data_IF_442082515086
#
_entry.id   IF_442082515086
#
_cell.length_a   1.000
_cell.length_b   1.000
_cell.length_c   1.000
_cell.angle_alpha   90.00
_cell.angle_beta   90.00
_cell.angle_gamma   90.00
#
_symmetry.space_group_name_H-M   'P 1'
#
loop_
_entity.id
_entity.type
_entity.pdbx_description
1 polymer ?
#
# COMPACT_ATOMS: atom_id res chain seq x y z
N UNK A 1 17.60 25.66 -6.21
CA UNK A 1 18.39 25.60 -6.69
C UNK A 1 19.21 25.94 -5.89
N UNK A 2 19.93 25.03 -4.70
CA UNK A 2 21.02 25.92 -4.23
C UNK A 2 22.32 25.48 -4.83
N UNK A 3 23.18 26.21 -5.41
CA UNK A 3 24.39 26.26 -6.07
C UNK A 3 25.57 25.70 -4.87
N UNK A 4 26.01 24.83 -4.62
CA UNK A 4 27.25 24.33 -3.84
C UNK A 4 28.72 25.17 -4.36
N UNK A 5 29.39 26.24 -3.61
CA UNK A 5 30.45 27.10 -3.57
C UNK A 5 31.65 25.89 -3.41
N UNK A 6 31.51 25.29 -4.13
CA UNK A 6 33.42 24.53 -4.19
C UNK A 6 33.75 24.26 -5.35
N UNK A 7 35.55 24.15 -5.52
CA UNK A 7 36.60 24.37 -6.61
C UNK A 7 36.41 22.99 -6.90
N UNK A 8 35.12 22.77 -7.87
CA UNK A 8 35.64 21.32 -8.92
C UNK A 8 34.22 21.46 -9.83
N UNK A 9 34.37 20.72 -10.51
CA UNK A 9 32.73 19.84 -11.97
C UNK A 9 31.62 20.27 -11.20
N UNK A 10 31.07 21.23 -11.76
CA UNK A 10 29.32 21.78 -11.14
C UNK A 10 28.67 20.13 -11.46
N UNK A 11 28.37 20.34 -10.00
CA UNK A 11 27.15 19.10 -9.75
C UNK A 11 25.75 19.27 -9.91
N UNK A 12 25.13 19.15 -10.46
CA UNK A 12 23.82 19.12 -10.50
C UNK A 12 23.08 17.89 -9.75
N UNK A 13 22.68 18.41 -9.02
CA UNK A 13 21.87 17.64 -7.39
C UNK A 13 20.26 17.27 -8.56
N UNK A 14 20.30 15.81 -8.23
CA UNK A 14 19.34 15.01 -8.98
C UNK A 14 18.25 15.46 -7.77
N UNK A 15 16.85 15.84 -7.91
CA UNK A 15 15.57 15.79 -7.77
C UNK A 15 14.66 14.47 -8.39
N UNK A 16 13.61 13.83 -7.67
CA UNK A 16 12.43 13.49 -8.42
C UNK A 16 11.90 14.44 -8.93
N UNK A 17 11.71 13.82 -9.98
CA UNK A 17 10.70 14.98 -10.71
C UNK A 17 9.25 14.88 -10.51
N UNK A 18 8.27 16.21 -10.38
CA UNK A 18 6.85 15.58 -10.11
C UNK A 18 6.63 14.99 -11.44
N UNK A 19 6.31 13.59 -11.29
CA UNK A 19 5.62 13.04 -12.48
C UNK A 19 3.91 13.06 -12.48
N UNK A 20 3.19 12.84 -13.35
CA UNK A 20 1.85 13.59 -13.28
C UNK A 20 0.76 12.42 -12.58
N UNK A 21 1.34 11.26 -12.17
CA UNK A 21 0.31 10.07 -11.50
C UNK A 21 0.85 10.21 -9.87
N UNK A 22 -0.03 8.92 -9.45
CA UNK A 22 -0.08 8.98 -8.22
C UNK A 22 0.08 7.09 -8.05
N UNK A 23 0.41 6.84 -6.80
CA UNK A 23 0.09 5.71 -6.41
C UNK A 23 -1.50 5.47 -5.24
N UNK A 24 -1.98 4.74 -5.12
CA UNK A 24 -2.63 4.12 -4.40
C UNK A 24 -2.51 3.65 -3.65
N UNK A 25 -2.57 3.73 -1.81
CA UNK A 25 -3.01 2.68 -1.08
C UNK A 25 -3.99 2.15 -0.55
N UNK A 26 -4.20 1.41 -0.29
CA UNK A 26 -5.85 0.88 0.21
C UNK A 26 -5.53 0.30 1.85
N UNK A 27 -5.60 0.44 2.85
CA UNK A 27 -5.63 -0.16 3.96
C UNK A 27 -6.96 -1.29 4.06
N UNK A 28 -7.41 -2.19 4.04
CA UNK A 28 -8.82 -3.18 4.66
C UNK A 28 -8.86 -3.01 5.71
N UNK A 29 -9.64 -2.79 6.75
CA UNK A 29 -9.65 -3.10 8.13
C UNK A 29 -11.39 -4.10 8.07
N UNK A 30 -11.45 -4.39 8.97
CA UNK A 30 -12.85 -4.93 9.55
C UNK A 30 -14.30 -3.57 9.92
N UNK A 31 -14.03 -2.76 10.14
CA UNK A 31 -14.64 -1.71 10.63
C UNK A 31 -15.15 -0.36 9.37
N UNK A 32 -13.97 -0.33 8.90
CA UNK A 32 -13.61 0.91 7.41
C UNK A 32 -12.01 0.44 6.76
N UNK A 33 -12.43 1.11 5.97
CA UNK A 33 -11.34 1.09 4.94
C UNK A 33 -10.67 2.23 4.49
N UNK A 34 -9.26 2.30 4.93
CA UNK A 34 -8.65 3.54 4.49
C UNK A 34 -7.98 3.89 3.21
N UNK A 35 -8.19 4.95 2.32
CA UNK A 35 -7.81 4.59 1.04
C UNK A 35 -6.84 6.39 0.82
N UNK A 36 -5.98 6.15 0.17
CA UNK A 36 -4.75 7.47 -0.08
C UNK A 36 -4.30 7.35 -1.36
N UNK A 37 -4.31 8.32 -1.74
CA UNK A 37 -3.25 9.11 -2.78
C UNK A 37 -2.15 9.42 -2.39
N UNK A 38 -0.86 8.73 -2.99
CA UNK A 38 0.22 9.36 -3.13
C UNK A 38 1.37 9.84 -3.89
N UNK A 39 2.59 11.03 -4.23
CA UNK A 39 2.79 11.50 -5.38
C UNK A 39 4.21 10.67 -4.67
N UNK A 40 5.10 10.77 -5.67
CA UNK A 40 6.33 9.84 -5.53
C UNK A 40 7.52 10.24 -4.70
N UNK A 41 7.15 10.96 -4.08
CA UNK A 41 8.06 11.51 -3.12
C UNK A 41 7.60 10.88 -1.87
N UNK A 42 6.24 10.06 -1.64
CA UNK A 42 5.34 9.01 -0.87
C UNK A 42 4.73 10.76 -0.01
N UNK A 43 4.51 11.82 -0.26
CA UNK A 43 3.47 12.94 0.21
C UNK A 43 1.57 12.04 -0.13
N UNK A 44 1.28 12.42 1.16
CA UNK A 44 -0.14 12.14 0.56
C UNK A 44 -1.01 13.33 0.27
N UNK A 45 -1.64 13.22 -0.67
CA UNK A 45 -1.73 14.43 -1.74
C UNK A 45 -3.83 14.15 -1.33
N UNK A 46 -4.36 12.95 -1.19
CA UNK A 46 -5.82 12.83 -0.67
C UNK A 46 -5.86 11.46 0.17
N UNK A 47 -6.54 11.72 1.00
CA UNK A 47 -7.20 10.10 1.71
C UNK A 47 -8.48 10.55 2.04
N UNK A 48 -9.31 8.57 2.18
CA UNK A 48 -10.67 8.56 2.58
C UNK A 48 -10.62 8.14 3.80
N UNK A 49 -11.43 7.53 4.59
CA UNK A 49 -12.01 6.66 5.08
C UNK A 49 -13.06 6.24 4.49
N UNK A 50 -13.36 4.98 4.07
CA UNK A 50 -14.59 4.67 3.60
C UNK A 50 -15.34 3.77 4.62
N UNK A 51 -16.05 4.13 5.22
CA UNK A 51 -17.15 3.79 5.91
C UNK A 51 -18.30 2.10 5.98
N UNK A 52 -17.48 1.37 5.77
CA UNK A 52 -17.74 0.20 4.88
C UNK A 52 -17.50 -0.96 5.43
N UNK A 53 -17.98 -1.73 6.55
CA UNK A 53 -18.02 -3.01 7.30
C UNK A 53 -18.50 -3.55 6.06
N UNK A 54 -16.41 -4.35 5.83
CA UNK A 54 -16.19 -5.34 5.12
C UNK A 54 -17.62 -6.37 4.87
N UNK A 55 -17.29 -6.96 6.70
CA UNK A 55 -18.55 -8.10 6.57
C UNK A 55 -20.18 -8.22 6.42
N UNK A 56 -20.02 -6.99 5.96
CA UNK A 56 -21.76 -6.80 5.69
C UNK A 56 -22.06 -6.75 4.00
N UNK A 57 -20.95 -6.64 3.31
CA UNK A 57 -21.33 -6.74 1.76
C UNK A 57 -20.80 -7.99 1.18
N UNK A 58 -21.00 -8.04 0.31
CA UNK A 58 -20.20 -9.11 -0.86
C UNK A 58 -19.05 -9.10 -0.89
N UNK A 59 -18.34 -9.49 -1.67
CA UNK A 59 -16.80 -9.52 -2.22
C UNK A 59 -16.99 -8.42 -3.30
N UNK A 60 -17.72 -8.85 -4.56
CA UNK A 60 -17.73 -8.19 -5.54
C UNK A 60 -18.21 -6.75 -5.19
N UNK A 61 -19.43 -6.35 -4.51
CA UNK A 61 -19.82 -5.32 -3.63
C UNK A 61 -18.60 -4.26 -3.22
N UNK A 62 -17.74 -4.54 -2.25
CA UNK A 62 -16.87 -4.18 -1.55
C UNK A 62 -16.09 -3.71 -2.30
N UNK A 63 -15.13 -4.75 -3.37
CA UNK A 63 -14.31 -4.61 -4.46
C UNK A 63 -14.69 -3.22 -5.07
N UNK A 64 -15.98 -3.48 -5.91
CA UNK A 64 -16.40 -2.41 -6.48
C UNK A 64 -16.70 -0.95 -6.05
N UNK A 65 -16.91 -0.89 -4.82
CA UNK A 65 -17.18 0.13 -3.87
C UNK A 65 -15.74 1.12 -3.77
N UNK A 66 -14.63 -0.23 -3.31
CA UNK A 66 -13.19 0.39 -2.99
C UNK A 66 -12.98 1.13 -5.03
N UNK A 67 -13.14 0.64 -5.71
CA UNK A 67 -12.43 0.98 -7.30
C UNK A 67 -13.68 1.96 -7.49
N UNK A 68 -14.52 2.64 -6.99
CA UNK A 68 -15.28 3.96 -7.74
C UNK A 68 -14.83 4.83 -6.72
N UNK A 69 -14.23 4.66 -5.69
CA UNK A 69 -13.37 5.46 -4.34
C UNK A 69 -12.11 6.16 -5.31
N UNK A 70 -11.40 5.20 -5.46
CA UNK A 70 -10.37 5.35 -6.26
C UNK A 70 -10.24 6.40 -7.34
N UNK A 71 -11.31 5.42 -8.64
CA UNK A 71 -11.63 6.44 -9.92
C UNK A 71 -12.42 7.84 -9.24
N UNK A 72 -13.07 7.79 -8.30
CA UNK A 72 -13.41 9.54 -7.90
C UNK A 72 -11.87 10.25 -7.70
N UNK A 73 -11.61 9.82 -7.14
CA UNK A 73 -10.39 10.73 -5.95
C UNK A 73 -8.88 10.72 -6.95
N UNK A 74 -8.82 9.79 -7.94
CA UNK A 74 -8.45 10.36 -9.20
C UNK A 74 -8.66 11.14 -10.01
N UNK A 75 -9.69 11.36 -10.17
CA UNK A 75 -10.97 12.30 -11.10
C UNK A 75 -10.55 13.89 -10.39
N UNK A 76 -10.44 13.80 -9.07
CA UNK A 76 -10.66 15.08 -8.15
C UNK A 76 -9.28 15.72 -8.34
N UNK A 77 -8.24 14.72 -8.65
CA UNK A 77 -6.72 15.21 -8.55
C UNK A 77 -6.23 15.53 -10.15
N UNK A 78 -7.01 14.94 -11.07
CA UNK A 78 -6.75 14.91 -12.63
C UNK A 78 -5.24 13.98 -12.58
N UNK A 79 -4.99 12.96 -11.84
CA UNK A 79 -3.93 12.35 -11.93
C UNK A 79 -4.12 10.75 -12.32
N UNK A 80 -3.50 9.84 -13.22
CA UNK A 80 -3.88 8.78 -13.45
C UNK A 80 -3.03 7.97 -12.32
N UNK A 81 -3.67 6.60 -11.51
CA UNK A 81 -2.63 5.67 -11.07
C UNK A 81 -1.87 5.09 -11.70
N UNK A 82 -0.97 4.94 -11.06
CA UNK A 82 0.43 4.22 -11.52
C UNK A 82 1.03 3.02 -11.20
N UNK A 83 0.69 2.69 -9.92
CA UNK A 83 0.28 1.84 -8.73
C UNK A 83 -0.67 1.59 -7.63
N UNK A 84 -0.96 0.43 -7.62
CA UNK A 84 -2.19 -0.19 -6.33
C UNK A 84 -1.23 -0.45 -4.67
N UNK A 85 -1.16 -0.82 -4.08
CA UNK A 85 -0.73 -1.38 -2.96
C UNK A 85 -2.10 -1.78 -2.10
N UNK A 86 -1.99 -2.74 -1.45
CA UNK A 86 -3.14 -3.17 -0.40
C UNK A 86 -2.66 -3.61 0.36
N UNK A 87 -3.68 -3.29 1.82
CA UNK A 87 -3.03 -4.19 3.26
C UNK A 87 -4.20 -4.91 3.20
N UNK A 88 -4.45 -5.79 3.95
CA UNK A 88 -5.61 -6.96 4.64
C UNK A 88 -4.97 -7.42 6.05
N UNK A 89 -5.84 -7.68 6.54
CA UNK A 89 -5.76 -8.07 7.76
C UNK A 89 -5.09 -9.98 6.77
N UNK A 90 -5.15 -10.68 8.18
CA UNK A 90 -5.11 -12.37 7.44
C UNK A 90 -3.66 -12.75 6.80
N UNK A 91 -3.94 -13.76 5.83
CA UNK A 91 -2.49 -14.76 4.97
C UNK A 91 -3.17 -13.95 3.63
N UNK A 92 -2.50 -13.63 3.14
CA UNK A 92 -2.17 -13.30 1.45
C UNK A 92 -1.15 -14.65 0.61
N UNK A 93 -1.66 -15.11 -0.05
CA UNK A 93 -1.08 -16.22 -0.39
C UNK A 93 -0.12 -15.60 -2.31
N UNK A 94 0.36 -16.91 -2.71
CA UNK A 94 0.62 -16.57 -3.93
C UNK A 94 0.05 -16.24 -4.78
N UNK A 95 0.06 -15.36 -5.74
CA UNK A 95 -1.00 -14.81 -6.47
C UNK A 95 -2.03 -13.30 -6.08
N UNK A 96 -1.60 -13.64 -5.20
CA UNK A 96 -2.26 -12.14 -4.24
C UNK A 96 -3.84 -12.52 -3.78
N UNK A 97 -3.58 -13.75 -3.53
CA UNK A 97 -5.22 -14.58 -2.59
C UNK A 97 -5.22 -14.12 -1.20
N UNK A 98 -6.53 -13.10 -1.10
CA UNK A 98 -6.78 -13.42 0.76
C UNK A 98 -7.43 -14.15 1.28
N UNK A 99 -6.79 -14.72 2.13
CA UNK A 99 -7.71 -15.64 3.61
C UNK A 99 -7.78 -14.62 4.68
N UNK A 100 -8.51 -14.01 4.90
CA UNK A 100 -9.17 -13.38 6.51
C UNK A 100 -10.18 -13.55 7.07
N UNK A 101 -10.29 -14.33 7.73
CA UNK A 101 -11.89 -15.18 8.36
C UNK A 101 -12.26 -13.81 9.48
N UNK A 102 -11.35 -13.11 10.06
CA UNK A 102 -12.17 -11.96 10.15
C UNK A 102 -12.90 -11.14 9.23
N UNK A 103 -12.74 -10.85 8.28
CA UNK A 103 -13.30 -10.03 7.00
C UNK A 103 -14.56 -11.23 6.54
N UNK A 104 -14.15 -12.20 6.83
CA UNK A 104 -15.34 -13.36 5.71
C UNK A 104 -14.83 -13.50 4.90
N UNK A 105 -13.23 -13.43 3.95
CA UNK A 105 -12.49 -13.73 3.09
C UNK A 105 -11.75 -15.07 2.75
N UNK A 106 -12.60 -15.96 2.37
CA UNK A 106 -11.88 -16.82 2.04
C UNK A 106 -11.30 -17.33 0.35
N UNK A 107 -9.97 -16.53 0.34
CA UNK A 107 -9.43 -16.76 -1.27
C UNK A 107 -9.82 -15.30 -1.74
N UNK A 108 -10.22 -14.56 -1.60
CA UNK A 108 -10.87 -13.49 -2.71
C UNK A 108 -9.32 -12.63 -3.41
N UNK A 109 -9.73 -12.77 -4.65
CA UNK A 109 -8.56 -12.52 -5.70
C UNK A 109 -8.49 -10.82 -6.01
N UNK A 110 -8.53 -9.89 -4.89
CA UNK A 110 -8.54 -8.90 -4.67
C UNK A 110 -7.48 -8.25 -5.79
N UNK A 111 -6.31 -8.49 -5.73
CA UNK A 111 -5.22 -8.27 -6.74
C UNK A 111 -5.39 -8.43 -8.44
N UNK A 112 -6.11 -9.27 -8.71
CA UNK A 112 -6.31 -9.52 -10.11
C UNK A 112 -7.32 -8.78 -10.01
N UNK A 113 -8.42 -8.71 -9.95
CA UNK A 113 -9.72 -7.42 -10.44
C UNK A 113 -9.32 -6.27 -10.08
N UNK A 114 -8.08 -5.47 -9.15
CA UNK A 114 -7.64 -4.29 -9.37
C UNK A 114 -6.65 -3.78 -10.54
N UNK A 115 -5.88 -4.87 -10.76
CA UNK A 115 -4.86 -5.22 -12.08
C UNK A 115 -5.66 -4.86 -13.31
N UNK A 116 -6.65 -5.60 -13.30
CA UNK A 116 -7.60 -5.81 -14.47
C UNK A 116 -8.33 -4.09 -14.78
N UNK A 117 -8.50 -3.32 -13.63
CA UNK A 117 -9.66 -2.25 -14.10
C UNK A 117 -8.62 -0.79 -13.81
N UNK A 118 -7.52 -1.11 -13.27
CA UNK A 118 -6.76 -0.26 -13.58
C UNK A 118 -5.59 0.08 -14.75
N UNK A 119 -5.23 -1.22 -14.83
CA UNK A 119 -4.33 -1.73 -16.02
C UNK A 119 -3.03 -1.06 -15.85
N UNK A 120 -2.73 -1.00 -14.12
CA UNK A 120 -1.14 -0.64 -13.05
C UNK A 120 -0.98 -2.16 -12.14
N UNK A 121 0.52 -2.04 -12.33
CA UNK A 121 0.68 -2.93 -11.14
C UNK A 121 0.20 -3.01 -9.85
N UNK A 122 -0.12 -3.92 -9.18
CA UNK A 122 -0.63 -4.22 -8.04
C UNK A 122 0.00 -5.26 -7.20
N UNK A 123 0.06 -4.57 -5.89
CA UNK A 123 0.70 -5.51 -5.20
C UNK A 123 -0.29 -5.87 -3.59
N UNK A 124 -0.36 -6.83 -3.04
CA UNK A 124 -1.47 -7.26 -2.12
C UNK A 124 -0.59 -7.58 -1.06
N UNK A 125 -0.63 -7.41 -0.29
CA UNK A 125 0.07 -7.70 1.66
C UNK A 125 -0.28 -7.74 3.01
N UNK A 126 -0.44 -8.51 3.45
CA UNK A 126 -0.68 -8.39 4.75
C UNK A 126 0.08 -7.31 5.45
N UNK A 127 -1.26 -6.65 6.73
CA UNK A 127 -0.57 -5.25 7.08
C UNK A 127 0.70 -5.39 7.84
N UNK A 128 0.74 -6.93 8.84
CA UNK A 128 2.40 -6.92 9.06
C UNK A 128 3.61 -6.53 8.27
N UNK A 129 3.39 -7.33 7.22
CA UNK A 129 4.64 -7.38 6.14
C UNK A 129 4.10 -5.91 5.75
N UNK A 130 3.50 -5.57 5.38
CA UNK A 130 3.84 -3.86 4.64
C UNK A 130 3.98 -2.79 6.15
N UNK A 131 3.86 -3.31 7.12
CA UNK A 131 4.22 -2.14 8.05
C UNK A 131 5.77 -2.76 7.80
N UNK A 132 6.85 -3.49 8.40
CA UNK A 132 7.85 -4.03 8.12
C UNK A 132 8.58 -3.51 6.95
N UNK A 133 7.96 -4.23 6.10
CA UNK A 133 8.13 -3.14 4.31
C UNK A 133 8.90 -1.63 4.19
N UNK A 134 7.74 -0.64 5.14
CA UNK A 134 8.16 0.79 5.14
C UNK A 134 8.63 0.73 6.38
N UNK A 135 8.87 0.32 7.13
CA UNK A 135 9.99 0.46 8.42
C UNK A 135 11.49 0.12 7.98
N UNK A 136 11.57 -0.59 6.87
CA UNK A 136 12.89 -1.31 6.16
C UNK A 136 12.97 -0.27 5.46
N UNK A 137 12.54 0.46 5.04
CA UNK A 137 12.44 1.55 3.99
C UNK A 137 13.12 2.83 4.58
N UNK A 138 11.90 2.79 5.61
CA UNK A 138 12.44 4.30 6.47
C UNK A 138 13.47 4.27 7.24
N UNK A 139 14.24 3.16 7.63
CA UNK A 139 15.41 3.37 8.00
C UNK A 139 16.30 2.87 7.71
N UNK A 140 16.22 2.08 6.19
CA UNK A 140 17.52 2.32 5.68
C UNK A 140 18.81 2.85 5.62
N UNK A 141 18.98 3.58 5.73
CA UNK A 141 19.94 4.95 6.18
C UNK A 141 20.94 4.77 7.78
N UNK A 142 20.22 3.53 8.34
CA UNK A 142 19.99 3.39 9.53
C UNK A 142 21.16 2.15 10.08
N UNK A 143 21.38 1.72 9.04
CA UNK A 143 21.64 0.25 8.53
C UNK A 143 21.36 -0.95 9.89
N UNK A 144 20.05 -0.82 10.22
CA UNK A 144 19.24 -1.75 10.95
C UNK A 144 19.51 -3.59 10.52
N UNK A 145 19.75 -4.43 10.93
CA UNK A 145 20.22 -5.79 10.32
C UNK A 145 18.93 -6.72 9.65
N UNK A 146 17.82 -5.78 10.86
CA UNK A 146 16.17 -6.61 10.94
C UNK A 146 15.40 -5.83 11.79
N UNK A 147 14.11 -6.02 11.17
CA UNK A 147 12.89 -5.32 11.62
C UNK A 147 12.17 -6.27 12.23
N UNK A 148 10.82 -6.78 13.29
CA UNK A 148 10.24 -7.17 13.23
C UNK A 148 8.73 -5.75 13.56
N UNK A 149 7.47 -6.53 12.82
CA UNK A 149 6.31 -6.03 13.60
C UNK A 149 5.50 -6.74 14.05
N UNK A 150 5.13 -6.57 15.29
CA UNK A 150 4.01 -6.91 15.69
C UNK A 150 2.73 -6.43 15.69
N UNK A 151 1.68 -6.40 14.84
CA UNK A 151 0.48 -6.02 14.83
C UNK A 151 -0.43 -6.50 15.66
N UNK A 152 -1.53 -5.80 16.32
CA UNK A 152 -2.21 -6.42 17.36
C UNK A 152 -3.70 -5.17 17.75
N UNK A 153 -4.72 -5.62 17.05
CA UNK A 153 -5.82 -4.56 16.93
C UNK A 153 -7.07 -6.03 17.10
N UNK A 154 -7.94 -6.44 16.22
CA UNK A 154 -9.21 -7.08 16.26
C UNK A 154 -8.31 -8.53 15.58
N UNK A 155 -7.19 -8.55 15.19
CA UNK A 155 -6.28 -9.38 15.09
C UNK A 155 -5.27 -9.06 15.53
N UNK A 156 -3.85 -10.33 15.44
CA UNK A 156 -2.99 -10.35 15.27
C UNK A 156 -2.23 -11.03 14.84
N UNK A 157 -0.88 -9.84 14.22
CA UNK A 157 -0.58 -10.45 12.74
C UNK A 157 1.38 -10.21 13.67
N UNK A 158 2.34 -11.11 12.91
CA UNK A 158 3.39 -10.68 12.91
C UNK A 158 4.11 -10.60 11.49
N UNK A 159 5.17 -10.38 11.47
CA UNK A 159 5.89 -9.91 10.09
C UNK A 159 7.76 -9.92 10.69
N UNK A 160 8.15 -10.52 10.04
CA UNK A 160 10.00 -10.41 10.18
C UNK A 160 11.17 -9.89 8.83
N UNK A 161 11.80 -8.82 8.93
CA UNK A 161 12.77 -8.96 7.29
C UNK A 161 14.22 -9.72 7.10
N UNK A 162 14.37 -10.01 6.57
CA UNK A 162 15.39 -10.91 6.36
C UNK A 162 15.99 -10.01 5.33
N UNK A 163 17.34 -10.67 4.87
CA UNK A 163 18.17 -10.04 3.49
C UNK A 163 17.14 -9.95 1.94
N UNK A 164 16.75 -10.95 2.24
CA UNK A 164 15.98 -11.39 0.73
C UNK A 164 14.45 -10.87 0.67
N UNK A 165 13.57 -10.33 2.00
CA UNK A 165 12.96 -9.60 1.93
C UNK A 165 11.93 -9.61 3.16
N UNK A 166 10.76 -9.79 3.56
CA UNK A 166 9.71 -9.58 4.20
C UNK A 166 9.13 -10.92 4.57
N UNK A 167 8.98 -11.67 5.63
CA UNK A 167 8.51 -13.12 6.01
C UNK A 167 7.60 -12.60 6.96
N UNK A 168 5.85 -13.32 6.88
CA UNK A 168 5.23 -13.18 7.77
C UNK A 168 5.45 -14.66 8.57
N UNK A 169 5.18 -14.20 10.15
CA UNK A 169 5.01 -15.61 11.56
C UNK A 169 3.83 -15.75 11.56
N UNK A 170 3.30 -17.11 11.04
CA UNK A 170 2.10 -17.63 11.25
C UNK A 170 1.85 -18.23 12.66
#
# INVERSE_FOLDING_TARGET
>A
LTQSKGRGRPTIPLELADMPGVHAGVAVGTESTYVALFDLKGRTLLCRDMDITVKNVSEDDFIQSMMAELNQMTTKLERPIRTVGVTTSGTVREGGKVFAPNLGWDGVDIGDQLREQFSVPVEVSSISSAIVGSEMHSTASLNIPSVMALFADDSIACAISHPDGVEPIE
#
